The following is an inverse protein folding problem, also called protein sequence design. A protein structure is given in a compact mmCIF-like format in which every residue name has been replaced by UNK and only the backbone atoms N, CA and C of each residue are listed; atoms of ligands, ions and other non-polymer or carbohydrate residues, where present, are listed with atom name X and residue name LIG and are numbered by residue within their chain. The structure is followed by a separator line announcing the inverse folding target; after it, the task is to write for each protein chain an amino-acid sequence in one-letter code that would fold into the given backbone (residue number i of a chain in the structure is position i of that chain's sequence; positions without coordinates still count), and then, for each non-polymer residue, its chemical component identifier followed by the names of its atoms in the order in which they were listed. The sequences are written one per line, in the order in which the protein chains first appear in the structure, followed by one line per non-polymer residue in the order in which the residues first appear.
data_IF_498121923849
#
_entry.id   IF_498121923849
#
_cell.length_a   1.000
_cell.length_b   1.000
_cell.length_c   1.000
_cell.angle_alpha   90.00
_cell.angle_beta   90.00
_cell.angle_gamma   90.00
#
_symmetry.space_group_name_H-M   'P 1'
#
loop_
_entity.id
_entity.type
_entity.pdbx_description
1 polymer ?
#
# COMPACT_ATOMS: atom_id res chain seq x y z
N UNK A 1 -8.08 -0.66 -41.47
CA UNK A 1 -6.70 -0.08 -41.36
C UNK A 1 -6.14 -1.34 -40.45
N UNK A 2 -5.03 -2.27 -40.88
CA UNK A 2 -4.99 -3.42 -40.79
C UNK A 2 -4.71 -3.62 -38.97
N UNK A 3 -3.32 -2.28 -38.86
CA UNK A 3 -3.02 -2.29 -37.67
C UNK A 3 -4.22 -2.00 -36.22
N UNK A 4 -5.35 -1.18 -36.54
CA UNK A 4 -5.99 -0.79 -35.85
C UNK A 4 -6.94 -1.94 -35.09
N UNK A 5 -7.24 -1.68 -33.71
CA UNK A 5 -8.03 -2.48 -33.42
C UNK A 5 -8.86 -1.79 -32.25
N UNK A 6 -10.29 -0.88 -32.11
CA UNK A 6 -10.61 -0.03 -31.20
C UNK A 6 -10.60 -1.26 -29.77
N UNK A 7 -11.17 -2.53 -29.47
CA UNK A 7 -10.83 -2.95 -28.73
C UNK A 7 -9.67 -2.86 -27.58
N UNK A 8 -8.84 -3.41 -28.46
CA UNK A 8 -7.42 -2.63 -27.93
C UNK A 8 -6.72 -1.59 -27.59
N UNK A 9 -7.59 -0.84 -28.21
CA UNK A 9 -7.28 0.69 -27.74
C UNK A 9 -7.96 1.19 -26.66
N UNK A 10 -8.88 1.03 -27.03
CA UNK A 10 -10.02 1.11 -25.43
C UNK A 10 -10.07 0.57 -23.78
N UNK A 11 -9.66 -0.63 -24.73
CA UNK A 11 -8.83 -1.87 -23.17
C UNK A 11 -7.62 -1.61 -23.28
N UNK A 12 -7.12 -0.55 -23.84
CA UNK A 12 -6.33 -0.61 -23.01
C UNK A 12 -5.55 0.02 -21.69
N UNK A 13 -4.54 -0.36 -21.13
CA UNK A 13 -4.66 -0.86 -19.39
C UNK A 13 -4.98 0.67 -19.00
N UNK A 14 -5.73 0.58 -17.96
CA UNK A 14 -6.02 1.61 -16.98
C UNK A 14 -4.58 2.29 -16.29
N UNK A 15 -4.67 3.24 -16.55
CA UNK A 15 -3.07 4.11 -15.81
C UNK A 15 -3.30 3.51 -14.53
N UNK A 16 -2.08 2.51 -13.83
CA UNK A 16 -2.22 1.98 -12.56
C UNK A 16 -2.04 3.19 -11.31
N UNK A 17 -2.85 3.18 -10.12
CA UNK A 17 -2.47 4.24 -9.02
C UNK A 17 -2.07 3.57 -8.03
N UNK A 18 -0.61 3.44 -7.67
CA UNK A 18 0.01 2.33 -6.46
C UNK A 18 -0.48 3.46 -5.19
N UNK A 19 -0.99 2.36 -4.47
CA UNK A 19 -1.17 2.83 -3.05
C UNK A 19 -0.39 1.79 -2.08
N UNK A 20 0.58 2.47 -1.77
CA UNK A 20 1.10 1.91 -0.26
C UNK A 20 0.77 2.13 0.80
N UNK A 21 -0.24 0.73 1.70
CA UNK A 21 -0.57 1.12 2.72
C UNK A 21 0.41 0.67 4.20
N UNK A 22 1.06 1.09 4.60
CA UNK A 22 2.13 1.51 5.90
C UNK A 22 1.14 0.75 7.37
N UNK A 23 1.12 0.23 7.65
CA UNK A 23 0.27 -0.66 8.97
C UNK A 23 1.02 -0.95 9.85
N UNK A 24 0.72 -0.29 11.10
CA UNK A 24 1.41 -0.41 12.50
C UNK A 24 0.82 -1.84 13.21
N UNK A 25 1.18 -2.97 13.37
CA UNK A 25 0.73 -4.25 14.00
C UNK A 25 1.76 -4.36 15.20
N UNK A 26 2.06 -3.13 15.90
CA UNK A 26 2.72 -3.14 16.94
C UNK A 26 1.73 -3.30 18.17
N UNK A 27 2.49 -4.29 19.17
CA UNK A 27 1.88 -4.42 20.64
C UNK A 27 0.86 -3.18 20.98
N UNK A 28 1.75 -1.91 20.88
CA UNK A 28 1.01 -0.75 21.39
C UNK A 28 -0.91 -0.45 20.94
N UNK A 29 -0.46 -1.15 19.52
CA UNK A 29 -1.90 -1.23 18.77
C UNK A 29 -2.96 -2.14 19.29
N UNK A 30 -2.40 -3.02 20.91
CA UNK A 30 -3.91 -3.51 20.72
C UNK A 30 -4.44 -3.36 21.22
N UNK A 31 -6.21 -3.72 21.21
CA UNK A 31 -7.48 -3.42 21.51
C UNK A 31 -7.89 -2.83 20.45
N UNK A 32 -8.44 -1.01 20.79
CA UNK A 32 -9.28 -0.68 20.26
C UNK A 32 -8.67 0.10 18.91
N UNK A 33 -7.02 0.24 19.20
CA UNK A 33 -6.54 0.74 17.91
C UNK A 33 -6.12 -0.08 16.87
N UNK A 34 -5.81 -1.59 16.79
CA UNK A 34 -5.82 -2.37 16.04
C UNK A 34 -7.28 -2.61 15.12
N UNK A 35 -8.25 -2.52 16.11
CA UNK A 35 -9.55 -3.14 15.95
C UNK A 35 -10.34 -1.84 14.67
N UNK A 36 -9.35 0.13 15.17
CA UNK A 36 -10.28 1.09 14.64
C UNK A 36 -8.99 0.45 13.27
N UNK A 37 -8.00 -0.05 13.03
CA UNK A 37 -6.95 0.07 11.97
C UNK A 37 -7.32 -0.92 11.13
N UNK A 38 -8.26 -1.72 11.09
CA UNK A 38 -8.59 -3.18 10.71
C UNK A 38 -10.08 -2.56 9.85
N UNK A 39 -11.10 -1.86 10.90
CA UNK A 39 -12.67 -1.50 10.28
C UNK A 39 -11.61 -0.49 8.81
N UNK A 40 -10.31 0.49 9.18
CA UNK A 40 -10.43 1.96 8.51
C UNK A 40 -10.03 1.49 7.04
N UNK A 41 -8.93 0.20 7.37
CA UNK A 41 -8.48 -0.34 5.94
C UNK A 41 -9.67 -1.14 5.13
N UNK A 42 -10.40 -1.51 5.66
CA UNK A 42 -11.11 -2.23 5.03
C UNK A 42 -12.12 -1.77 4.62
N UNK A 43 -12.72 -0.56 5.27
CA UNK A 43 -13.70 0.80 4.20
C UNK A 43 -12.78 0.97 3.18
N UNK A 44 -11.29 1.16 3.64
CA UNK A 44 -10.63 2.27 2.21
C UNK A 44 -10.35 1.31 1.15
N UNK A 45 -10.17 -0.03 1.41
CA UNK A 45 -10.02 -0.80 0.52
C UNK A 45 -11.19 -0.98 -0.63
N UNK A 46 -12.20 -1.37 0.42
CA UNK A 46 -13.92 -1.25 -0.08
C UNK A 46 -13.93 0.05 -1.21
N UNK A 47 -13.78 1.20 -0.80
CA UNK A 47 -13.67 2.65 -1.52
C UNK A 47 -12.95 2.98 -2.44
N UNK A 48 -11.59 2.20 -2.39
CA UNK A 48 -10.80 2.43 -3.51
C UNK A 48 -11.49 1.08 -4.76
N UNK A 49 -11.51 0.23 -4.43
CA UNK A 49 -12.82 -1.00 -5.06
C UNK A 49 -13.43 0.10 -6.10
N UNK A 50 -14.62 0.76 -5.15
CA UNK A 50 -15.38 1.47 -5.32
C UNK A 50 -15.09 2.96 -6.94
N UNK A 51 -13.71 2.73 -6.38
CA UNK A 51 -13.72 4.40 -7.09
C UNK A 51 -12.86 3.99 -8.75
N UNK A 52 -12.76 2.54 -8.44
CA UNK A 52 -11.78 2.55 -10.04
C UNK A 52 -12.70 2.40 -11.42
N UNK A 53 -12.63 3.42 -11.97
CA UNK A 53 -12.81 3.49 -13.48
C UNK A 53 -11.76 2.95 -14.55
N UNK A 54 -12.55 3.34 -15.97
CA UNK A 54 -12.07 2.85 -16.59
C UNK A 54 -10.49 3.11 -17.17
N UNK A 55 -10.43 4.47 -16.99
CA UNK A 55 -8.58 5.43 -17.13
C UNK A 55 -7.94 4.78 -16.08
N UNK A 56 -8.55 4.48 -14.88
CA UNK A 56 -7.18 4.19 -13.45
C UNK A 56 -7.85 3.28 -12.75
N UNK A 57 -6.41 2.18 -12.48
CA UNK A 57 -6.24 0.83 -11.68
C UNK A 57 -6.10 1.38 -10.29
N UNK A 58 -6.29 1.07 -9.32
CA UNK A 58 -5.99 0.94 -8.38
C UNK A 58 -5.74 -0.01 -7.86
N UNK A 59 -3.81 -0.43 -7.35
CA UNK A 59 -3.26 -1.24 -7.24
C UNK A 59 -2.71 -0.97 -5.72
N UNK A 60 -3.15 -1.69 -4.92
CA UNK A 60 -3.44 -1.73 -2.88
C UNK A 60 -1.85 -2.54 -2.78
N UNK A 61 -0.91 -2.21 -2.26
CA UNK A 61 -0.02 -3.17 -1.48
C UNK A 61 -0.10 -2.60 0.06
N UNK A 62 0.49 -3.92 0.90
CA UNK A 62 0.22 -4.05 2.11
C UNK A 62 1.63 -3.75 2.80
N UNK A 63 2.07 -3.21 3.46
CA UNK A 63 3.69 -3.71 4.50
C UNK A 63 2.66 -3.19 6.03
N UNK A 64 3.16 -4.25 6.82
CA UNK A 64 2.94 -4.59 8.09
C UNK A 64 4.05 -4.40 8.67
N UNK A 65 4.18 -3.84 10.11
CA UNK A 65 5.58 -3.48 10.50
C UNK A 65 5.14 -3.31 12.47
N UNK A 66 5.44 -4.34 12.64
CA UNK A 66 5.75 -5.04 14.57
C UNK A 66 6.61 -5.70 14.61
N UNK A 67 6.50 -6.75 15.07
CA UNK A 67 7.90 -7.91 15.12
C UNK A 67 8.89 -8.14 14.12
N UNK A 68 8.38 -7.83 13.20
CA UNK A 68 9.11 -8.23 11.97
C UNK A 68 8.17 -6.86 10.85
N UNK A 69 9.07 -6.51 9.93
CA UNK A 69 8.42 -5.84 8.95
C UNK A 69 8.25 -6.45 7.32
N UNK A 70 7.44 -6.34 6.77
CA UNK A 70 7.18 -7.47 5.78
C UNK A 70 5.82 -6.99 5.20
N UNK A 71 6.15 -7.54 3.57
CA UNK A 71 5.03 -7.14 2.72
C UNK A 71 4.10 -7.94 2.67
N UNK A 72 2.96 -7.81 3.37
CA UNK A 72 1.75 -8.68 3.63
C UNK A 72 1.06 -9.14 2.49
N UNK A 73 0.93 -7.70 1.51
CA UNK A 73 -0.03 -8.15 0.19
C UNK A 73 0.74 -6.99 -0.95
N UNK A 74 1.59 -7.10 -1.75
CA UNK A 74 1.75 -7.17 -2.78
C UNK A 74 0.87 -6.50 -3.99
N UNK A 75 1.37 -5.94 -4.76
CA UNK A 75 0.53 -4.95 -5.51
C UNK A 75 -0.95 -5.56 -6.06
N UNK A 76 -2.02 -5.38 -5.64
CA UNK A 76 -2.96 -6.67 -5.99
C UNK A 76 -4.40 -5.25 -6.24
N UNK A 77 -4.99 -5.34 -7.31
CA UNK A 77 -6.14 -4.46 -7.12
C UNK A 77 -7.02 -4.68 -6.59
N UNK A 78 -7.60 -3.20 -6.53
CA UNK A 78 -8.23 -3.05 -4.92
C UNK A 78 -9.94 -3.59 -4.39
N UNK A 79 -10.43 -4.13 -6.40
CA UNK A 79 -11.79 -5.04 -6.70
C UNK A 79 -10.97 -6.28 -5.53
N UNK A 80 -9.73 -6.80 -5.87
CA UNK A 80 -9.22 -8.35 -5.61
C UNK A 80 -8.64 -8.46 -4.21
N UNK A 81 -8.76 -7.57 -3.72
CA UNK A 81 -8.20 -7.79 -1.86
C UNK A 81 -9.08 -8.43 -1.45
N UNK A 82 -8.96 -9.01 -0.69
CA UNK A 82 -9.64 -9.84 0.97
C UNK A 82 -9.04 -9.36 2.10
N UNK A 83 -9.57 -8.94 2.72
CA UNK A 83 -9.37 -8.39 3.56
C UNK A 83 -9.53 -9.33 4.81
N UNK A 84 -8.15 -9.51 5.83
CA UNK A 84 -8.49 -10.20 6.73
C UNK A 84 -7.70 -9.28 8.09
N UNK A 85 -8.30 -9.36 8.95
CA UNK A 85 -8.21 -8.78 9.96
C UNK A 85 -6.82 -8.91 10.57
N UNK A 86 -5.90 -7.90 10.73
CA UNK A 86 -4.51 -7.93 11.40
C UNK A 86 -4.67 -8.27 12.79
N UNK A 87 -3.41 -8.80 13.64
CA UNK A 87 -3.28 -9.39 14.64
C UNK A 87 -1.97 -8.31 15.42
N UNK A 88 -1.72 -8.14 16.34
CA UNK A 88 -1.01 -6.84 16.68
C UNK A 88 0.57 -7.97 17.21
N UNK A 89 1.50 -7.41 17.01
CA UNK A 89 2.96 -8.74 17.06
C UNK A 89 4.17 -7.17 17.33
N UNK A 90 4.73 -7.25 18.39
CA UNK A 90 6.23 -7.08 18.62
C UNK A 90 6.10 -5.52 18.70
N UNK A 91 7.28 -4.57 17.80
CA UNK A 91 8.04 -3.57 18.14
C UNK A 91 7.46 -2.64 17.13
N UNK A 92 8.00 -1.29 16.71
CA UNK A 92 7.18 -0.02 15.63
C UNK A 92 8.37 0.32 14.97
N UNK A 93 9.12 -0.75 14.17
CA UNK A 93 10.11 -0.28 13.06
C UNK A 93 10.08 0.61 11.94
N UNK A 94 8.97 1.53 11.95
CA UNK A 94 8.72 2.59 11.01
C UNK A 94 9.72 3.05 10.10
N UNK A 95 11.22 3.24 10.79
CA UNK A 95 11.87 3.46 9.45
C UNK A 95 12.24 2.17 8.55
N UNK A 96 12.46 0.72 8.77
CA UNK A 96 12.36 -0.03 7.76
C UNK A 96 11.31 -0.52 7.21
N UNK A 97 10.02 0.10 7.56
CA UNK A 97 9.10 0.34 7.07
C UNK A 97 9.35 0.80 5.64
N UNK A 98 9.56 2.34 5.94
CA UNK A 98 9.30 3.30 5.15
C UNK A 98 10.49 2.90 3.98
N UNK A 99 11.81 2.22 4.30
CA UNK A 99 12.96 1.92 3.72
C UNK A 99 12.54 0.73 2.80
N UNK A 100 11.66 -0.32 2.87
CA UNK A 100 11.15 -1.33 2.17
C UNK A 100 9.78 -0.54 1.07
N UNK A 101 9.67 0.26 1.23
CA UNK A 101 8.41 1.11 0.70
C UNK A 101 9.05 1.72 -0.54
N UNK A 102 10.16 2.44 -0.27
CA UNK A 102 10.79 2.78 -1.00
C UNK A 102 11.25 1.84 -1.94
N UNK A 103 12.48 1.05 -1.47
CA UNK A 103 12.91 0.07 -2.81
C UNK A 103 11.68 -0.87 -3.28
N UNK A 104 10.68 -0.64 -3.21
CA UNK A 104 9.34 -1.60 -3.78
C UNK A 104 8.86 -0.29 -4.37
N UNK A 105 9.22 0.35 -4.20
CA UNK A 105 8.63 1.99 -5.77
C UNK A 105 9.28 2.15 -6.37
N UNK A 106 10.73 2.60 -6.03
CA UNK A 106 11.93 2.12 -7.23
C UNK A 106 11.97 0.98 -8.00
N UNK A 107 11.94 0.07 -7.36
CA UNK A 107 11.56 -1.13 -8.47
C UNK A 107 10.83 -1.28 -9.40
N UNK A 108 11.31 -0.98 -11.19
CA UNK A 108 10.32 -0.58 -11.82
C UNK A 108 9.47 -1.94 -12.44
N UNK A 109 9.86 -2.76 -11.88
CA UNK A 109 9.29 -4.80 -12.20
C UNK A 109 8.40 -4.64 -11.39
N UNK A 110 8.28 -3.87 -10.08
CA UNK A 110 7.18 -4.24 -9.08
C UNK A 110 6.22 -2.59 -9.11
N UNK A 111 6.57 -1.86 -9.58
CA UNK A 111 5.80 -0.17 -9.41
C UNK A 111 6.23 0.20 -10.88
N UNK A 112 5.48 -0.02 -12.04
CA UNK A 112 5.73 0.37 -13.19
C UNK A 112 6.22 2.25 -13.35
N UNK A 113 7.09 2.92 -14.24
CA UNK A 113 7.13 3.92 -14.56
C UNK A 113 6.28 4.32 -15.24
N UNK A 114 5.19 4.31 -15.71
CA UNK A 114 4.22 4.89 -16.78
C UNK A 114 2.55 4.84 -15.45
N UNK A 115 3.28 4.48 -14.09
CA UNK A 115 2.11 4.61 -13.35
C UNK A 115 1.92 5.75 -12.66
N UNK A 116 0.52 6.62 -12.27
CA UNK A 116 0.39 7.36 -11.73
C UNK A 116 1.69 7.60 -9.93
N UNK A 117 1.71 8.55 -9.78
CA UNK A 117 2.90 8.75 -8.76
C UNK A 117 2.40 7.76 -7.52
N UNK A 118 3.20 7.52 -6.63
CA UNK A 118 2.20 6.58 -5.90
C UNK A 118 2.02 7.01 -4.46
N UNK A 119 0.71 6.38 -3.75
CA UNK A 119 0.18 7.41 -2.73
C UNK A 119 0.87 6.20 -1.69
N UNK A 120 1.58 6.98 0.06
CA UNK A 120 1.76 6.01 0.77
C UNK A 120 0.25 6.49 2.00
N UNK A 121 0.24 5.95 2.76
CA UNK A 121 -0.85 6.40 3.58
C UNK A 121 -0.20 5.30 4.86
N UNK A 122 0.19 6.22 5.85
CA UNK A 122 0.90 5.53 7.54
C UNK A 122 -0.43 5.24 8.46
N UNK A 123 -0.99 4.59 8.77
CA UNK A 123 -1.66 4.13 10.29
C UNK A 123 -0.78 3.83 11.02
N UNK A 124 -0.33 4.58 12.70
CA UNK A 124 0.27 4.07 13.77
C UNK A 124 -0.50 5.48 14.92
N UNK A 125 -0.42 4.58 15.83
CA UNK A 125 -0.81 5.17 16.95
C UNK A 125 0.25 5.55 18.09
N UNK A 126 1.80 4.66 17.64
CA UNK A 126 2.77 4.64 18.45
C UNK A 126 4.05 5.51 17.96
N UNK A 127 5.32 5.32 18.97
CA UNK A 127 6.40 5.79 18.18
C UNK A 127 7.07 4.85 17.84
N UNK A 128 7.83 5.47 16.84
CA UNK A 128 8.90 4.63 16.09
C UNK A 128 10.08 3.87 17.00
N UNK A 129 10.52 3.15 17.08
CA UNK A 129 11.81 2.54 17.81
C UNK A 129 12.63 2.25 17.12
N UNK A 130 12.74 2.78 15.62
CA UNK A 130 14.05 2.83 15.14
C UNK A 130 14.54 4.04 14.18
N UNK A 131 15.58 4.78 13.79
CA UNK A 131 15.60 6.27 13.25
C UNK A 131 14.39 5.68 11.66
N UNK A 132 13.90 7.05 12.07
CA UNK A 132 12.65 7.02 11.11
C UNK A 132 13.08 8.16 10.16
N UNK A 133 13.06 8.94 10.62
CA UNK A 133 13.37 10.16 9.85
C UNK A 133 14.01 11.02 8.74
N UNK A 134 15.01 9.85 8.17
CA UNK A 134 15.96 10.01 7.29
C UNK A 134 15.26 9.16 5.94
N UNK A 135 14.53 7.75 6.40
CA UNK A 135 14.44 6.47 5.72
C UNK A 135 12.74 7.29 5.19
N UNK A 136 12.14 8.20 5.98
CA UNK A 136 10.78 8.84 5.24
C UNK A 136 11.21 9.92 4.55
N UNK A 137 12.53 11.31 4.75
CA UNK A 137 12.23 11.91 3.69
C UNK A 137 13.60 11.11 2.84
N UNK A 138 13.67 9.91 2.39
CA UNK A 138 14.30 9.66 1.52
C UNK A 138 13.22 9.04 0.69
N UNK A 139 12.11 8.32 1.16
CA UNK A 139 10.75 7.82 0.79
C UNK A 139 10.03 9.20 -0.14
N UNK A 140 10.43 10.34 0.62
CA UNK A 140 9.25 11.25 -0.18
C UNK A 140 10.48 12.29 -1.35
N UNK A 141 11.14 12.09 -0.79
CA UNK A 141 11.81 12.38 -2.55
C UNK A 141 12.38 11.76 -3.26
#
# INVERSE_FOLDING_TARGET
MAGFNPANFTVAKAKPLPVVLLLDVSTSMQGDSINQLNAAVKEMVSDFASAEKNEIEILVSIITFGAEVKLHTPYTSAKDIEWQDLQVSGATPMGTAFSMAKAMIEDKEVTPSSAYRPTIVLVSDGEPNDSWQQPLRDLVN
#
